data_IF_711144776135
#
_entry.id   IF_711144776135
#
_cell.length_a   1.000
_cell.length_b   1.000
_cell.length_c   1.000
_cell.angle_alpha   90.00
_cell.angle_beta   90.00
_cell.angle_gamma   90.00
#
_symmetry.space_group_name_H-M   'P 1'
#
loop_
_entity.id
_entity.type
_entity.pdbx_description
1 polymer ?
#
# COMPACT_ATOMS: atom_id res chain seq x y z
N UNK A 1 8.86 2.61 14.49
CA UNK A 1 8.22 4.51 14.34
C UNK A 1 8.74 5.07 12.98
N UNK A 2 8.46 3.97 12.16
CA UNK A 2 8.62 4.49 10.39
C UNK A 2 7.33 4.36 9.89
N UNK A 3 8.01 2.39 9.43
CA UNK A 3 7.19 1.65 8.52
C UNK A 3 5.65 1.30 9.60
N UNK A 4 4.47 0.93 9.38
CA UNK A 4 3.26 1.31 9.48
C UNK A 4 2.64 -0.30 9.47
N UNK A 5 3.57 -1.15 9.12
CA UNK A 5 3.71 -3.04 9.08
C UNK A 5 4.16 -3.12 10.33
N UNK A 6 3.46 -4.42 10.28
CA UNK A 6 4.11 -4.92 12.07
C UNK A 6 4.88 -6.06 11.68
N UNK A 7 6.14 -5.51 12.46
CA UNK A 7 7.41 -6.18 12.41
C UNK A 7 7.08 -7.95 12.58
N UNK A 8 6.24 -8.02 13.61
CA UNK A 8 6.17 -9.33 14.16
C UNK A 8 4.81 -10.20 14.28
N UNK A 9 3.94 -10.00 13.36
CA UNK A 9 2.48 -10.54 13.58
C UNK A 9 2.77 -11.91 14.29
N UNK A 10 1.65 -12.13 15.19
CA UNK A 10 1.87 -13.63 16.29
C UNK A 10 1.16 -14.76 14.97
N UNK A 11 0.18 -14.60 13.49
CA UNK A 11 -0.38 -15.58 12.70
C UNK A 11 0.22 -15.41 10.99
N UNK A 12 -0.13 -15.79 10.32
CA UNK A 12 -0.47 -15.53 8.80
C UNK A 12 -1.26 -14.74 8.94
N UNK A 13 -2.55 -15.04 9.36
CA UNK A 13 -3.94 -14.46 9.16
C UNK A 13 -4.15 -14.26 10.11
N UNK A 14 -5.47 -13.62 10.56
CA UNK A 14 -6.12 -13.52 12.09
C UNK A 14 -7.89 -14.08 11.84
N UNK A 15 -7.72 -13.65 10.30
CA UNK A 15 -9.62 -14.25 10.54
C UNK A 15 -9.52 -14.35 8.97
N UNK A 16 -10.34 -15.01 8.41
CA UNK A 16 -10.91 -15.58 7.07
C UNK A 16 -12.66 -15.71 6.89
N UNK A 17 -13.09 -14.83 6.34
CA UNK A 17 -14.91 -14.73 6.43
C UNK A 17 -15.52 -15.08 4.61
N UNK A 18 -16.81 -15.54 4.55
CA UNK A 18 -17.50 -15.42 3.51
C UNK A 18 -18.62 -14.42 3.97
N UNK A 19 -19.03 -13.53 3.28
CA UNK A 19 -20.05 -12.50 3.65
C UNK A 19 -20.94 -12.13 2.79
N UNK A 20 -22.07 -12.50 2.63
CA UNK A 20 -23.11 -12.09 2.07
C UNK A 20 -23.49 -10.46 2.21
N UNK A 21 -23.68 -10.04 1.00
CA UNK A 21 -24.45 -8.61 0.83
C UNK A 21 -26.17 -8.95 1.21
N UNK A 22 -26.22 -7.91 1.56
CA UNK A 22 -27.76 -7.74 2.03
C UNK A 22 -28.24 -7.45 0.87
N UNK A 23 -30.05 -7.07 0.91
CA UNK A 23 -30.62 -6.55 -0.33
C UNK A 23 -31.03 -5.39 -0.37
N UNK A 24 -30.64 -4.13 1.08
CA UNK A 24 -30.82 -2.82 1.17
C UNK A 24 -29.68 -2.30 1.63
N UNK A 25 -28.82 -1.38 1.43
CA UNK A 25 -28.63 0.16 1.90
C UNK A 25 -28.28 -0.24 3.85
N UNK A 26 -29.46 -0.24 4.34
CA UNK A 26 -30.40 -0.27 5.58
C UNK A 26 -29.96 -1.70 6.35
N UNK A 27 -29.37 -2.78 5.96
CA UNK A 27 -29.20 -3.81 6.13
C UNK A 27 -27.34 -4.17 6.30
N UNK A 28 -26.97 -4.63 7.89
CA UNK A 28 -25.91 -5.27 7.39
C UNK A 28 -25.37 -6.28 6.26
N UNK A 29 -24.37 -6.39 5.73
CA UNK A 29 -23.91 -7.47 5.25
C UNK A 29 -23.76 -8.76 6.72
N UNK A 30 -24.12 -10.02 6.22
CA UNK A 30 -24.18 -11.61 6.60
C UNK A 30 -23.29 -12.39 6.59
N UNK A 31 -22.38 -11.98 7.67
CA UNK A 31 -21.48 -13.04 7.90
C UNK A 31 -21.76 -14.54 7.30
N UNK A 32 -21.61 -15.67 6.70
CA UNK A 32 -22.15 -16.69 6.20
C UNK A 32 -21.55 -17.82 7.01
N UNK A 33 -19.91 -17.50 7.11
CA UNK A 33 -18.66 -18.48 7.76
C UNK A 33 -17.45 -17.37 7.80
N UNK A 34 -17.22 -18.26 8.65
CA UNK A 34 -16.17 -17.80 9.16
C UNK A 34 -14.22 -18.62 9.51
N UNK A 35 -13.76 -18.33 9.79
CA UNK A 35 -12.28 -19.13 10.30
C UNK A 35 -11.24 -18.31 11.02
N UNK A 36 -10.95 -18.27 12.00
CA UNK A 36 -11.21 -19.47 13.18
C UNK A 36 -12.96 -19.32 14.00
N UNK A 37 -13.49 -20.75 13.89
CA UNK A 37 -15.08 -20.09 14.55
C UNK A 37 -15.10 -19.73 16.16
N UNK A 38 -13.64 -19.94 16.56
CA UNK A 38 -14.10 -19.31 17.68
C UNK A 38 -13.74 -17.87 17.85
N UNK A 39 -13.13 -17.37 16.83
CA UNK A 39 -12.67 -15.32 16.37
C UNK A 39 -13.92 -14.59 17.60
N UNK A 40 -12.82 -14.25 18.28
CA UNK A 40 -14.01 -13.51 19.26
C UNK A 40 -13.80 -11.91 19.25
N UNK A 41 -13.10 -11.18 18.34
CA UNK A 41 -13.40 -9.76 18.49
C UNK A 41 -14.69 -9.24 17.88
N UNK A 42 -15.80 -8.93 18.23
CA UNK A 42 -17.14 -8.43 17.85
C UNK A 42 -16.54 -6.99 17.17
N UNK A 43 -15.75 -6.32 17.36
CA UNK A 43 -15.71 -4.91 16.37
C UNK A 43 -15.36 -4.97 14.89
N UNK A 44 -14.40 -6.24 15.15
CA UNK A 44 -13.76 -6.49 13.72
C UNK A 44 -14.82 -7.88 12.56
N UNK A 45 -15.61 -7.98 13.53
CA UNK A 45 -16.82 -8.91 12.96
C UNK A 45 -17.84 -8.05 12.49
N UNK A 46 -18.23 -7.09 13.09
CA UNK A 46 -18.74 -5.76 12.68
C UNK A 46 -18.52 -5.25 11.53
N UNK A 47 -17.02 -4.71 11.86
CA UNK A 47 -16.92 -4.02 10.63
C UNK A 47 -16.28 -4.62 9.33
N UNK A 48 -15.67 -5.46 9.55
CA UNK A 48 -15.31 -6.04 8.07
C UNK A 48 -16.44 -6.34 7.19
N UNK A 49 -17.56 -7.04 7.12
CA UNK A 49 -18.54 -6.88 6.60
C UNK A 49 -19.54 -5.84 5.78
N UNK A 50 -18.59 -4.52 6.06
CA UNK A 50 -18.82 -3.61 6.08
C UNK A 50 -17.81 -2.99 4.69
N UNK A 51 -16.79 -3.82 5.08
CA UNK A 51 -15.42 -3.14 4.12
C UNK A 51 -15.39 -3.80 2.98
N UNK A 52 -16.27 -5.47 3.47
CA UNK A 52 -16.29 -6.23 2.03
C UNK A 52 -17.47 -5.89 0.76
N UNK A 53 -17.93 -4.85 1.02
CA UNK A 53 -19.15 -4.14 0.40
C UNK A 53 -19.16 -3.28 0.64
N UNK A 54 -18.09 -1.64 0.00
CA UNK A 54 -17.62 -0.43 0.40
C UNK A 54 -18.35 0.32 -0.46
N UNK A 55 -19.02 0.29 -1.28
CA UNK A 55 -20.10 0.72 -2.59
C UNK A 55 -21.57 1.02 -2.10
N UNK A 56 -22.30 1.72 -2.97
CA UNK A 56 -23.60 2.01 -3.42
C UNK A 56 -24.43 0.75 -4.30
N UNK A 57 -25.25 0.00 -3.58
CA UNK A 57 -25.73 -0.64 -4.24
C UNK A 57 -26.76 -0.36 -5.72
N UNK A 58 -27.86 0.65 -5.30
CA UNK A 58 -28.48 1.21 -5.96
C UNK A 58 -28.30 1.47 -7.48
N UNK A 59 -26.84 2.10 -7.40
CA UNK A 59 -26.03 2.68 -8.42
C UNK A 59 -25.11 1.78 -9.36
N UNK A 60 -24.98 0.52 -9.21
CA UNK A 60 -24.00 -0.37 -10.14
C UNK A 60 -25.12 -1.51 -10.62
N UNK A 61 -24.33 -1.92 -12.12
CA UNK A 61 -23.90 -3.13 -12.42
C UNK A 61 -22.93 -4.07 -12.01
N UNK A 62 -23.55 -4.81 -11.39
CA UNK A 62 -22.55 -5.81 -10.48
C UNK A 62 -21.33 -6.12 -11.35
N UNK A 63 -21.68 -6.18 -12.54
CA UNK A 63 -20.35 -6.79 -13.67
C UNK A 63 -19.19 -5.72 -13.73
N UNK A 64 -19.22 -4.32 -13.30
CA UNK A 64 -18.35 -3.47 -12.90
C UNK A 64 -17.42 -3.02 -11.87
N UNK A 65 -17.96 -3.81 -10.57
CA UNK A 65 -16.44 -3.41 -9.32
C UNK A 65 -15.42 -3.82 -9.33
N UNK A 66 -15.11 -5.12 -10.13
CA UNK A 66 -13.44 -5.91 -10.11
C UNK A 66 -13.56 -6.55 -8.85
N UNK A 67 -12.88 -7.77 -9.18
CA UNK A 67 -13.14 -8.96 -8.63
C UNK A 67 -11.85 -8.95 -7.16
N UNK A 68 -10.85 -8.57 -7.20
CA UNK A 68 -10.38 -8.56 -6.06
C UNK A 68 -9.83 -7.15 -5.66
N UNK A 69 -9.66 -6.36 -4.34
CA UNK A 69 -9.49 -5.76 -3.97
C UNK A 69 -9.16 -5.80 -2.36
N UNK A 70 -7.94 -4.80 -1.62
CA UNK A 70 -7.34 -4.93 -0.28
C UNK A 70 -7.88 -3.51 0.42
N UNK A 71 -8.59 -3.35 1.26
CA UNK A 71 -8.71 -2.54 2.40
C UNK A 71 -8.23 -2.45 3.51
N UNK A 72 -7.54 -1.72 4.07
CA UNK A 72 -6.81 -1.50 5.58
C UNK A 72 -7.81 -1.03 6.67
N UNK A 73 -7.25 -1.83 8.12
CA UNK A 73 -8.07 -1.52 9.07
C UNK A 73 -6.66 -1.16 10.06
N UNK A 74 -6.62 0.37 10.23
CA UNK A 74 -5.66 0.77 11.30
C UNK A 74 -6.06 0.11 12.77
N UNK A 75 -4.70 -0.28 13.69
CA UNK A 75 -4.85 -1.09 14.95
C UNK A 75 -4.46 0.65 15.23
N UNK A 76 -4.78 0.56 17.36
CA UNK A 76 -4.24 1.57 18.09
C UNK A 76 -3.09 1.52 17.84
N UNK A 77 -2.25 0.76 17.57
CA UNK A 77 -0.75 1.56 17.28
C UNK A 77 -0.45 2.20 15.91
N UNK A 78 -1.44 2.66 14.95
CA UNK A 78 -1.44 2.71 13.43
C UNK A 78 -0.89 1.35 12.83
N UNK A 79 -1.13 0.49 13.12
CA UNK A 79 -0.46 -0.78 12.20
C UNK A 79 -1.67 -1.04 11.26
N UNK A 80 -1.25 -1.45 9.95
CA UNK A 80 -2.04 -2.29 8.81
C UNK A 80 -2.74 -3.22 9.03
N UNK A 81 -3.83 -3.42 8.94
CA UNK A 81 -4.31 -4.82 8.60
C UNK A 81 -4.86 -5.26 7.46
N UNK A 82 -4.30 -5.88 6.35
CA UNK A 82 -4.92 -5.54 5.16
C UNK A 82 -6.32 -6.99 5.09
N UNK A 83 -7.58 -6.07 4.51
CA UNK A 83 -8.49 -7.34 4.72
C UNK A 83 -8.43 -7.59 2.99
N UNK A 84 -8.06 -8.57 2.29
CA UNK A 84 -7.78 -9.10 1.19
C UNK A 84 -9.00 -9.66 0.44
N UNK A 85 -9.86 -9.09 -0.11
CA UNK A 85 -10.87 -9.31 -0.94
C UNK A 85 -11.21 -10.31 -1.91
N UNK A 86 -11.96 -10.94 -2.25
CA UNK A 86 -12.60 -11.55 -3.27
C UNK A 86 -13.97 -11.48 -3.18
N UNK A 87 -14.76 -10.43 -4.47
CA UNK A 87 -16.00 -10.08 -4.32
C UNK A 87 -16.49 -11.21 -6.05
N UNK A 88 -17.55 -12.43 -5.43
CA UNK A 88 -18.35 -13.22 -6.62
C UNK A 88 -19.47 -12.85 -6.80
N UNK A 89 -19.89 -13.87 -7.33
CA UNK A 89 -21.71 -13.88 -7.67
C UNK A 89 -22.29 -12.52 -8.09
N UNK A 90 -21.26 -12.09 -8.77
CA UNK A 90 -21.65 -10.67 -8.98
C UNK A 90 -21.69 -9.84 -8.22
N UNK A 91 -20.97 -9.54 -7.59
CA UNK A 91 -20.83 -8.58 -6.11
C UNK A 91 -21.57 -8.90 -5.00
N UNK A 92 -22.40 -9.91 -4.56
CA UNK A 92 -22.97 -10.38 -3.80
C UNK A 92 -22.49 -11.32 -2.39
N UNK A 93 -21.68 -11.71 -2.84
CA UNK A 93 -20.87 -12.51 -2.06
C UNK A 93 -18.69 -11.93 -2.14
N UNK A 94 -18.83 -11.99 -0.99
CA UNK A 94 -16.95 -11.90 -1.10
C UNK A 94 -16.41 -12.47 0.11
N UNK A 95 -14.92 -13.00 -0.12
CA UNK A 95 -14.22 -13.97 0.65
C UNK A 95 -13.20 -12.75 0.87
N UNK A 96 -13.19 -12.54 2.29
CA UNK A 96 -12.18 -11.81 2.73
C UNK A 96 -11.19 -13.17 3.29
N UNK A 97 -9.60 -12.10 3.50
CA UNK A 97 -9.04 -13.00 4.56
C UNK A 97 -8.29 -11.40 5.00
N UNK A 98 -8.08 -11.27 6.51
CA UNK A 98 -7.49 -10.60 7.37
C UNK A 98 -6.25 -10.71 7.90
N UNK A 99 -5.24 -9.65 7.30
CA UNK A 99 -3.84 -10.37 8.39
C UNK A 99 -3.05 -9.12 8.37
N UNK A 100 -1.85 -9.26 9.26
CA UNK A 100 -1.07 -7.98 8.87
C UNK A 100 0.32 -7.89 8.12
N UNK A 101 0.47 -9.08 7.37
CA UNK A 101 1.27 -9.29 6.30
C UNK A 101 0.80 -8.91 5.06
N UNK A 102 1.47 -8.05 4.59
CA UNK A 102 1.24 -7.52 2.91
C UNK A 102 1.64 -8.19 2.00
N UNK A 103 1.08 -9.31 2.02
CA UNK A 103 1.17 -10.47 0.69
C UNK A 103 -0.08 -10.62 -0.28
N UNK A 104 0.15 -9.33 -1.04
CA UNK A 104 -0.81 -9.01 -1.94
C UNK A 104 -1.26 -10.23 -2.76
N UNK A 105 -0.39 -10.75 -3.78
CA UNK A 105 -0.59 -11.92 -4.80
C UNK A 105 -0.54 -13.18 -3.99
N UNK A 106 -0.21 -13.70 -2.76
CA UNK A 106 -0.74 -14.80 -2.22
C UNK A 106 -1.76 -14.74 -2.09
N UNK A 107 -2.36 -13.95 -0.92
CA UNK A 107 -3.66 -13.91 -0.39
C UNK A 107 -4.51 -13.90 -1.65
N UNK A 108 -4.56 -13.13 -2.60
CA UNK A 108 -4.95 -13.17 -4.02
C UNK A 108 -5.40 -14.39 -4.75
N UNK A 109 -4.34 -15.14 -4.91
CA UNK A 109 -4.34 -16.56 -5.39
C UNK A 109 -5.09 -17.25 -4.07
N UNK A 110 -4.43 -17.48 -3.22
CA UNK A 110 -5.74 -18.26 -2.15
C UNK A 110 -6.91 -18.00 -2.34
N UNK A 111 -7.30 -16.65 -2.42
CA UNK A 111 -8.61 -16.56 -2.44
C UNK A 111 -9.33 -17.19 -3.34
N UNK A 112 -8.52 -16.97 -4.75
CA UNK A 112 -9.18 -17.77 -6.00
C UNK A 112 -9.18 -19.45 -5.69
N UNK A 113 -8.41 -19.99 -5.01
CA UNK A 113 -8.71 -21.69 -4.09
C UNK A 113 -9.65 -21.69 -3.39
N UNK A 114 -9.92 -20.69 -2.53
CA UNK A 114 -10.88 -20.79 -1.43
C UNK A 114 -12.11 -20.54 -1.93
N UNK A 115 -12.15 -19.75 -3.18
CA UNK A 115 -13.32 -19.75 -4.03
C UNK A 115 -14.15 -21.40 -4.62
N UNK A 116 -12.78 -21.57 -4.85
CA UNK A 116 -12.65 -23.05 -5.89
C UNK A 116 -13.60 -24.11 -5.40
N UNK A 117 -12.99 -24.16 -4.30
CA UNK A 117 -13.06 -25.25 -2.90
C UNK A 117 -15.06 -25.17 -3.06
N UNK A 118 -15.48 -23.82 -2.40
CA UNK A 118 -16.48 -23.51 -2.21
C UNK A 118 -17.66 -23.33 -3.40
N UNK A 119 -17.16 -23.45 -4.35
CA UNK A 119 -18.01 -23.78 -5.79
C UNK A 119 -18.04 -25.46 -5.75
N UNK A 120 -16.70 -25.92 -5.94
CA UNK A 120 -17.29 -27.67 -5.70
C UNK A 120 -17.28 -28.23 -4.49
N UNK A 121 -17.80 -27.23 -2.96
CA UNK A 121 -18.58 -27.89 -2.21
C UNK A 121 -17.39 -28.88 -0.99
N UNK A 122 -16.30 -28.52 -1.20
CA UNK A 122 -14.97 -28.99 -0.93
C UNK A 122 -14.83 -28.63 0.36
N UNK A 123 -15.63 -28.88 1.76
CA UNK A 123 -15.24 -27.86 2.73
C UNK A 123 -14.21 -28.53 3.66
N UNK A 124 -13.97 -29.75 3.66
CA UNK A 124 -13.29 -30.25 4.59
C UNK A 124 -11.93 -29.88 3.93
N UNK A 125 -11.47 -29.77 2.67
CA UNK A 125 -9.94 -29.41 1.89
C UNK A 125 -10.10 -27.98 2.26
N UNK A 126 -10.82 -26.88 2.18
CA UNK A 126 -10.76 -25.60 3.01
C UNK A 126 -10.60 -25.36 4.19
N UNK A 127 -10.87 -26.25 4.98
CA UNK A 127 -10.77 -26.14 6.40
C UNK A 127 -9.57 -26.38 6.72
N UNK A 128 -8.66 -27.60 5.87
CA UNK A 128 -7.51 -27.94 6.13
C UNK A 128 -6.66 -26.80 5.69
N UNK A 129 -6.68 -26.50 4.72
CA UNK A 129 -5.64 -25.37 4.00
C UNK A 129 -5.71 -24.00 4.57
N UNK A 130 -6.55 -23.55 5.55
CA UNK A 130 -6.87 -22.47 6.31
C UNK A 130 -6.35 -22.84 7.49
N UNK A 131 -6.62 -23.94 8.11
CA UNK A 131 -5.78 -24.73 9.49
C UNK A 131 -4.24 -24.39 9.24
N UNK A 132 -3.70 -25.18 8.21
CA UNK A 132 -2.95 -24.99 8.11
C UNK A 132 -1.83 -24.32 8.08
N UNK A 133 -2.07 -23.33 7.24
CA UNK A 133 -1.52 -21.73 7.28
C UNK A 133 -1.42 -21.41 8.57
N UNK A 134 -2.76 -21.40 9.11
CA UNK A 134 -3.42 -20.51 10.28
C UNK A 134 -1.90 -20.88 11.52
N UNK A 135 -2.02 -22.25 11.40
CA UNK A 135 -1.19 -22.70 12.38
C UNK A 135 0.36 -22.82 11.93
N UNK A 136 0.41 -22.47 10.94
CA UNK A 136 1.84 -22.58 10.37
C UNK A 136 2.72 -21.29 10.72
N UNK A 137 3.64 -21.23 11.39
CA UNK A 137 4.97 -20.12 12.04
C UNK A 137 5.35 -19.19 11.05
N UNK A 138 5.34 -18.18 11.06
CA UNK A 138 5.72 -16.97 10.58
C UNK A 138 6.97 -17.22 9.60
N UNK A 139 6.88 -17.29 8.57
CA UNK A 139 8.09 -17.88 7.58
C UNK A 139 8.79 -16.39 7.55
N UNK A 140 10.47 -16.93 6.94
CA UNK A 140 11.13 -16.09 6.31
C UNK A 140 11.12 -15.39 5.45
N UNK A 141 11.12 -14.35 4.83
CA UNK A 141 11.18 -13.88 3.47
C UNK A 141 11.75 -14.89 3.09
N UNK A 142 11.55 -15.05 1.17
CA UNK A 142 12.08 -15.88 0.54
C UNK A 142 11.91 -17.64 0.90
N UNK A 143 11.33 -18.20 1.53
CA UNK A 143 11.37 -19.53 1.90
C UNK A 143 9.96 -20.04 1.48
N UNK A 144 9.58 -21.47 0.97
CA UNK A 144 9.00 -21.97 0.95
C UNK A 144 8.22 -22.52 1.57
N UNK A 145 6.87 -21.75 1.51
CA UNK A 145 5.68 -22.71 2.22
C UNK A 145 4.68 -23.91 1.73
N UNK A 146 4.68 -25.15 2.33
CA UNK A 146 3.91 -26.21 1.36
C UNK A 146 2.73 -25.39 2.38
N UNK A 147 1.61 -25.58 1.14
CA UNK A 147 0.12 -25.41 1.67
C UNK A 147 -0.63 -26.94 1.29
N UNK A 148 -1.24 -27.75 2.12
CA UNK A 148 -2.12 -28.78 1.95
C UNK A 148 -3.12 -28.26 0.75
N UNK A 149 -3.20 -28.78 -0.40
CA UNK A 149 -4.11 -28.19 -1.48
C UNK A 149 -4.24 -29.89 -2.57
N UNK A 150 -5.63 -30.05 -2.63
CA UNK A 150 -5.77 -31.12 -4.16
C UNK A 150 -5.23 -30.56 -5.31
N UNK A 151 -5.45 -29.00 -5.37
CA UNK A 151 -4.77 -28.47 -6.67
C UNK A 151 -3.30 -27.85 -7.05
N UNK A 152 -2.73 -28.49 -8.16
CA UNK A 152 -1.37 -27.47 -7.84
C UNK A 152 -1.54 -26.13 -8.07
N UNK A 153 -0.89 -25.25 -6.84
CA UNK A 153 -0.38 -23.90 -6.77
C UNK A 153 0.62 -23.56 -6.75
N UNK A 154 1.33 -22.68 -7.90
CA UNK A 154 2.70 -22.49 -7.53
C UNK A 154 2.88 -20.63 -7.38
N UNK A 155 3.02 -20.34 -6.48
CA UNK A 155 3.17 -18.75 -6.20
C UNK A 155 4.59 -18.58 -6.17
N UNK A 156 5.29 -18.33 -6.90
CA UNK A 156 7.17 -17.51 -7.32
C UNK A 156 7.16 -16.07 -6.95
N UNK A 157 7.42 -15.32 -6.28
CA UNK A 157 8.26 -13.86 -6.60
C UNK A 157 9.38 -14.36 -7.07
N UNK A 158 10.30 -13.24 -8.65
CA UNK A 158 11.17 -13.76 -9.00
C UNK A 158 12.83 -14.55 -8.65
N UNK A 159 12.86 -14.52 -7.27
CA UNK A 159 14.54 -14.40 -7.07
C UNK A 159 14.99 -16.39 -7.07
N UNK A 160 14.02 -16.83 -6.90
CA UNK A 160 14.78 -18.80 -6.60
C UNK A 160 14.21 -19.70 -7.49
N UNK A 161 14.57 -19.52 -8.80
CA UNK A 161 14.27 -21.08 -9.44
C UNK A 161 14.89 -20.93 -10.56
N UNK A 162 16.43 -21.08 -10.72
CA UNK A 162 16.96 -21.74 -11.91
C UNK A 162 17.83 -22.98 -11.50
N UNK A 163 18.10 -23.22 -10.38
CA UNK A 163 18.63 -24.76 -10.41
C UNK A 163 18.23 -25.15 -8.73
N UNK A 164 16.89 -26.12 -9.26
CA UNK A 164 16.82 -27.12 -7.97
C UNK A 164 15.78 -28.02 -8.66
N UNK A 165 15.88 -29.46 -9.16
CA UNK A 165 14.49 -30.24 -9.61
C UNK A 165 14.42 -31.09 -8.41
N UNK A 166 13.05 -30.72 -7.87
CA UNK A 166 13.15 -31.46 -6.48
C UNK A 166 11.14 -31.98 -6.72
N UNK A 167 11.09 -33.42 -6.26
CA UNK A 167 9.92 -34.02 -7.39
C UNK A 167 8.87 -34.28 -5.88
N UNK A 168 8.70 -33.10 -5.62
CA UNK A 168 7.64 -33.19 -4.23
C UNK A 168 6.47 -32.64 -5.04
N UNK A 169 4.99 -33.61 -4.86
CA UNK A 169 3.48 -32.96 -5.33
C UNK A 169 2.85 -32.54 -4.29
N UNK A 170 2.98 -31.50 -3.73
CA UNK A 170 2.94 -30.43 -3.12
C UNK A 170 2.43 -28.89 -3.24
N UNK A 171 1.51 -28.11 -3.28
CA UNK A 171 1.50 -26.90 -3.49
C UNK A 171 2.13 -25.73 -2.57
N UNK A 172 3.00 -25.16 -3.47
CA UNK A 172 3.35 -23.73 -2.02
C UNK A 172 3.76 -22.74 -2.81
N UNK A 173 4.08 -21.59 -1.79
CA UNK A 173 4.31 -20.22 -2.33
C UNK A 173 5.36 -20.13 -1.75
N UNK A 174 6.28 -18.81 -2.29
CA UNK A 174 7.46 -18.43 -1.93
C UNK A 174 7.20 -17.04 -1.20
N UNK A 175 7.47 -16.68 0.25
CA UNK A 175 6.78 -15.49 1.01
C UNK A 175 7.94 -14.35 0.33
N UNK A 176 6.77 -13.34 -0.05
CA UNK A 176 7.72 -12.29 -0.51
C UNK A 176 8.53 -11.27 0.57
N UNK A 177 9.56 -11.17 -0.31
CA UNK A 177 10.57 -10.16 0.55
C UNK A 177 10.33 -8.53 0.78
N UNK A 178 9.27 -8.08 1.62
CA UNK A 178 9.03 -6.99 1.56
C UNK A 178 9.71 -5.96 1.84
N UNK A 179 11.31 -6.22 1.73
CA UNK A 179 12.22 -5.16 1.55
C UNK A 179 12.50 -4.51 0.35
N UNK A 180 12.57 -5.51 -0.76
CA UNK A 180 12.74 -5.19 -2.04
C UNK A 180 11.57 -4.12 -2.69
N UNK A 181 11.89 -3.65 -4.08
CA UNK A 181 11.13 -2.56 -4.57
C UNK A 181 10.18 -3.39 -5.05
N UNK A 182 8.84 -2.92 -5.41
CA UNK A 182 7.77 -3.33 -6.26
C UNK A 182 8.48 -3.37 -7.84
N UNK A 183 8.55 -5.06 -8.15
CA UNK A 183 8.32 -4.59 -10.03
C UNK A 183 6.74 -5.20 -10.45
N UNK A 184 6.91 -4.48 -12.10
CA UNK A 184 5.77 -4.79 -12.88
C UNK A 184 5.95 -6.15 -14.16
N UNK A 185 5.62 -7.31 -14.03
CA UNK A 185 3.70 -7.40 -13.20
C UNK A 185 3.56 -7.81 -12.39
N UNK A 186 4.20 -7.98 -11.70
CA UNK A 186 4.72 -9.08 -10.41
C UNK A 186 3.49 -8.52 -8.70
N UNK A 187 3.94 -7.11 -9.31
CA UNK A 187 3.03 -6.17 -7.74
C UNK A 187 1.63 -5.87 -8.40
N UNK A 188 1.09 -6.25 -7.95
CA UNK A 188 -0.29 -6.01 -8.77
C UNK A 188 -0.40 -5.03 -8.62
N UNK A 189 -0.48 -3.95 -7.65
CA UNK A 189 -0.93 -2.98 -6.79
C UNK A 189 -0.09 -1.68 -7.35
N UNK A 190 1.21 -1.49 -8.01
CA UNK A 190 2.26 -1.11 -8.62
C UNK A 190 1.53 -1.20 -10.17
N UNK A 191 1.68 -2.32 -10.53
CA UNK A 191 1.51 -2.38 -11.92
C UNK A 191 -0.26 -2.14 -12.42
N UNK A 192 -1.65 -2.07 -12.07
CA UNK A 192 -2.87 -2.03 -11.95
C UNK A 192 -2.72 -0.24 -11.90
N UNK A 193 -2.05 0.31 -10.85
CA UNK A 193 -1.73 1.88 -10.87
C UNK A 193 -1.21 2.59 -11.95
N UNK A 194 0.33 1.90 -12.38
CA UNK A 194 0.54 2.26 -13.20
C UNK A 194 -0.09 2.24 -14.85
N UNK A 195 -1.06 1.32 -14.96
CA UNK A 195 -1.66 1.35 -16.12
C UNK A 195 -2.90 2.40 -15.87
N UNK A 196 -3.49 2.59 -14.86
CA UNK A 196 -4.63 3.04 -14.71
C UNK A 196 -4.66 4.79 -14.97
N UNK A 197 -3.30 4.88 -14.51
CA UNK A 197 -3.11 6.79 -14.07
C UNK A 197 -1.97 7.07 -14.57
N UNK A 198 -2.26 7.85 -15.47
CA UNK A 198 -1.09 8.83 -16.59
C UNK A 198 -0.42 9.25 -15.50
N UNK A 199 0.67 9.06 -16.23
CA UNK A 199 2.22 9.69 -15.88
C UNK A 199 1.92 11.30 -15.44
N UNK A 200 1.54 12.05 -15.69
CA UNK A 200 0.94 13.81 -14.95
C UNK A 200 0.28 13.88 -13.94
N UNK A 201 -0.73 13.20 -13.82
CA UNK A 201 -1.05 12.45 -12.43
C UNK A 201 -0.43 11.41 -11.65
N UNK A 202 0.69 10.90 -11.81
CA UNK A 202 1.29 10.42 -11.01
C UNK A 202 2.04 11.14 -10.43
N UNK A 203 2.57 12.02 -11.19
CA UNK A 203 3.50 13.06 -10.78
C UNK A 203 2.84 14.23 -9.26
N UNK A 204 1.90 14.57 -9.83
CA UNK A 204 0.74 15.44 -8.83
C UNK A 204 0.29 14.77 -7.64
N UNK A 205 0.13 13.38 -7.80
CA UNK A 205 -0.14 12.59 -6.82
C UNK A 205 0.82 12.69 -5.77
N UNK A 206 2.23 12.31 -6.52
CA UNK A 206 3.54 12.43 -5.52
C UNK A 206 3.55 13.68 -5.00
N UNK A 207 3.49 15.07 -5.70
CA UNK A 207 4.04 16.08 -5.41
C UNK A 207 2.97 16.31 -3.95
N UNK A 208 1.51 16.18 -4.32
CA UNK A 208 0.43 16.22 -3.11
C UNK A 208 1.04 15.41 -1.79
N UNK A 209 1.68 14.21 -2.30
CA UNK A 209 1.86 13.06 -0.82
C UNK A 209 2.81 14.05 -0.28
N UNK A 210 3.87 14.35 -0.84
CA UNK A 210 5.15 15.51 -0.42
C UNK A 210 4.45 16.67 0.63
N UNK A 211 3.40 16.72 0.08
CA UNK A 211 2.74 18.23 1.09
C UNK A 211 1.79 17.67 2.00
N UNK A 212 1.79 16.05 2.11
CA UNK A 212 1.06 15.99 3.20
C UNK A 212 -0.84 16.58 2.63
N UNK A 213 -0.97 16.69 1.83
CA UNK A 213 -2.24 17.05 1.39
C UNK A 213 -3.23 16.15 1.71
N UNK A 214 -4.76 16.59 1.62
CA UNK A 214 -5.89 15.88 1.76
C UNK A 214 -6.10 15.66 0.41
N UNK A 215 -5.86 13.73 0.34
CA UNK A 215 -5.97 13.50 -1.04
C UNK A 215 -7.53 12.38 -1.47
N UNK A 216 -8.07 12.54 -2.08
CA UNK A 216 -9.36 11.33 -2.38
C UNK A 216 -8.87 11.08 -3.86
N UNK A 217 -8.85 9.31 -3.87
CA UNK A 217 -8.95 8.73 -5.26
C UNK A 217 -9.88 7.94 -5.05
N UNK A 218 -10.88 8.09 -6.76
CA UNK A 218 -11.82 7.47 -7.02
C UNK A 218 -11.87 6.69 -8.34
N UNK A 219 -12.44 5.81 -8.18
CA UNK A 219 -12.74 4.63 -9.20
C UNK A 219 -13.79 3.80 -9.14
N UNK A 220 -14.14 3.32 -10.63
CA UNK A 220 -15.39 2.46 -10.61
C UNK A 220 -15.13 1.01 -10.22
N UNK A 221 -13.45 0.86 -10.49
CA UNK A 221 -13.17 -0.46 -10.26
C UNK A 221 -12.51 -0.43 -8.66
N UNK A 222 -13.29 -1.22 -7.64
CA UNK A 222 -12.59 -1.53 -6.85
C UNK A 222 -10.96 -1.94 -6.86
N UNK A 223 -10.48 -3.05 -7.26
CA UNK A 223 -9.37 -3.13 -7.73
C UNK A 223 -8.18 -2.03 -8.23
N UNK A 224 -8.70 -1.80 -9.47
CA UNK A 224 -8.17 -0.01 -9.90
C UNK A 224 -7.74 0.72 -8.29
N UNK A 225 -8.98 1.20 -7.59
CA UNK A 225 -8.97 2.09 -6.64
C UNK A 225 -8.05 1.46 -5.70
N UNK A 226 -7.97 0.41 -4.79
CA UNK A 226 -7.35 0.50 -3.44
C UNK A 226 -5.51 -0.11 -4.28
N UNK A 227 -5.57 -0.27 -5.57
CA UNK A 227 -4.25 -0.64 -6.29
C UNK A 227 -3.44 0.47 -6.67
N UNK A 228 -4.69 1.77 -7.15
CA UNK A 228 -4.31 3.45 -6.97
C UNK A 228 -3.20 3.68 -5.47
N UNK A 229 -4.34 3.86 -4.10
CA UNK A 229 -3.67 4.13 -3.07
C UNK A 229 -2.37 3.56 -2.55
N UNK A 230 -2.59 2.07 -2.59
CA UNK A 230 -1.41 1.12 -2.26
C UNK A 230 -0.22 1.25 -2.68
N UNK A 231 -0.38 1.58 -4.54
CA UNK A 231 0.79 1.91 -5.73
C UNK A 231 1.49 3.18 -5.30
N UNK A 232 0.93 4.26 -5.29
CA UNK A 232 1.01 5.56 -5.11
C UNK A 232 1.55 5.80 -3.77
N UNK A 233 1.08 5.16 -2.76
CA UNK A 233 1.24 5.62 -1.38
C UNK A 233 3.27 4.60 -1.04
N UNK A 234 3.46 3.82 -2.07
CA UNK A 234 4.76 2.63 -1.73
C UNK A 234 5.78 3.56 -2.72
N UNK A 235 5.60 4.10 -3.74
CA UNK A 235 6.50 5.11 -4.25
C UNK A 235 7.04 5.98 -3.35
N UNK A 236 6.55 6.28 -2.12
CA UNK A 236 7.21 7.48 -1.03
C UNK A 236 8.83 6.29 -0.51
N UNK A 237 8.82 5.24 -0.55
CA UNK A 237 9.54 4.26 -0.40
C UNK A 237 11.08 5.10 -0.40
N UNK A 238 11.87 5.55 0.85
CA UNK A 238 11.66 4.64 2.04
C UNK A 238 10.65 5.69 2.93
N UNK A 239 10.21 6.78 2.92
CA UNK A 239 8.95 6.89 3.82
C UNK A 239 7.49 6.37 3.57
N UNK A 240 7.25 6.30 4.49
CA UNK A 240 5.18 6.35 4.70
C UNK A 240 4.76 6.81 4.68
N UNK A 241 3.28 7.12 4.38
CA UNK A 241 2.36 7.80 4.70
C UNK A 241 2.04 7.81 6.49
N UNK A 242 2.18 8.65 7.10
CA UNK A 242 1.74 8.56 8.07
C UNK A 242 0.45 8.79 9.02
N UNK A 243 -0.44 9.91 8.34
CA UNK A 243 -1.64 10.21 8.80
C UNK A 243 -2.71 8.97 8.72
N UNK A 244 -4.09 9.92 8.47
CA UNK A 244 -5.16 9.06 8.17
C UNK A 244 -4.78 7.92 6.49
N UNK A 245 -5.35 6.71 6.75
CA UNK A 245 -4.51 5.95 5.37
C UNK A 245 -5.95 4.64 4.92
N UNK A 246 -6.70 5.21 4.32
CA UNK A 246 -7.85 4.03 3.80
C UNK A 246 -7.83 3.93 2.43
N UNK A 247 -7.47 2.76 1.84
CA UNK A 247 -7.47 2.27 0.75
C UNK A 247 -9.17 2.28 -0.24
N UNK A 248 -9.96 2.10 0.68
CA UNK A 248 -11.52 2.29 0.24
C UNK A 248 -12.50 2.79 1.72
N UNK A 249 -13.02 3.37 1.29
CA UNK A 249 -14.39 4.14 2.48
C UNK A 249 -15.31 3.57 1.82
N UNK A 250 -16.14 2.83 3.07
CA UNK A 250 -17.47 2.09 3.11
C UNK A 250 -18.35 3.45 2.92
N UNK A 251 -19.82 3.61 2.90
CA UNK A 251 -20.44 4.22 3.22
C UNK A 251 -20.76 5.00 4.44
N UNK A 252 -20.60 4.04 5.41
CA UNK A 252 -20.90 4.53 6.68
C UNK A 252 -20.22 5.55 7.25
N UNK A 253 -18.70 5.87 6.50
CA UNK A 253 -17.35 6.55 7.19
C UNK A 253 -17.40 7.65 6.34
N UNK A 254 -17.97 7.87 5.29
CA UNK A 254 -18.19 8.84 4.29
C UNK A 254 -17.65 10.03 5.13
N UNK A 255 -18.05 10.56 6.40
CA UNK A 255 -17.48 11.37 7.71
C UNK A 255 -16.54 11.87 7.21
N UNK A 256 -15.35 11.02 7.25
CA UNK A 256 -14.01 10.90 7.45
C UNK A 256 -13.32 11.41 6.48
N UNK A 257 -13.94 11.95 5.05
CA UNK A 257 -13.68 12.73 4.28
C UNK A 257 -13.67 14.13 4.47
N UNK A 258 -13.99 14.35 6.04
CA UNK A 258 -14.66 15.70 6.61
C UNK A 258 -13.47 16.18 7.22
N UNK A 259 -12.39 15.35 7.92
CA UNK A 259 -11.21 15.21 8.38
C UNK A 259 -10.38 16.40 8.26
N UNK A 260 -9.57 17.26 8.99
CA UNK A 260 -9.23 18.58 8.43
C UNK A 260 -7.40 17.58 8.67
N UNK A 261 -7.11 16.94 9.09
CA UNK A 261 -5.62 16.52 8.88
C UNK A 261 -5.34 15.89 7.67
N UNK A 262 -4.12 15.41 7.38
CA UNK A 262 -3.58 14.87 6.11
C UNK A 262 -4.60 13.66 5.79
N UNK A 263 -4.85 13.10 4.78
CA UNK A 263 -5.42 11.66 4.26
C UNK A 263 -5.23 11.21 3.35
N UNK A 264 -5.15 10.11 3.01
CA UNK A 264 -5.28 9.49 1.64
C UNK A 264 -6.38 8.40 1.62
N UNK A 265 -7.28 8.58 1.57
CA UNK A 265 -8.92 7.87 1.09
C UNK A 265 -9.11 7.08 -0.49
N UNK A 266 -9.36 6.32 -0.71
CA UNK A 266 -9.91 5.96 -2.00
C UNK A 266 -11.88 5.58 -1.46
N UNK A 267 -12.41 6.27 -2.63
CA UNK A 267 -14.08 5.98 -2.46
C UNK A 267 -14.24 5.86 -4.06
N UNK A 268 -15.61 4.71 -3.75
CA UNK A 268 -15.86 4.09 -5.16
C UNK A 268 -16.53 5.24 -5.13
N UNK A 269 -16.58 5.05 -7.15
CA UNK A 269 -17.17 5.87 -7.42
C UNK A 269 -18.64 6.44 -7.06
N UNK A 270 -19.69 5.53 -6.97
CA UNK A 270 -20.75 5.64 -6.74
C UNK A 270 -21.50 6.69 -5.70
N UNK A 271 -20.05 6.44 -4.48
CA UNK A 271 -20.32 7.58 -3.58
C UNK A 271 -19.36 8.94 -3.70
N UNK A 272 -18.82 9.11 -4.81
CA UNK A 272 -18.70 10.49 -5.08
C UNK A 272 -19.01 11.40 -4.86
N UNK A 273 -20.73 11.14 -5.22
CA UNK A 273 -22.07 12.50 -5.04
C UNK A 273 -21.70 12.84 -3.61
N UNK A 274 -22.14 11.79 -3.13
CA UNK A 274 -22.56 11.98 -1.63
C UNK A 274 -20.70 12.55 -0.66
N UNK A 275 -19.77 12.40 -1.41
CA UNK A 275 -19.17 13.23 -0.91
C UNK A 275 -18.39 14.62 -0.99
N UNK A 276 -18.96 15.07 -2.61
CA UNK A 276 -18.79 16.42 -3.31
C UNK A 276 -20.07 17.32 -2.34
N UNK A 277 -20.93 16.48 -1.77
CA UNK A 277 -21.88 17.47 -1.61
C UNK A 277 -21.70 17.73 -0.34
N UNK A 278 -21.11 17.47 0.36
CA UNK A 278 -20.37 17.94 1.89
C UNK A 278 -18.88 18.27 1.52
N UNK A 279 -19.11 19.68 2.28
CA UNK A 279 -18.28 21.22 1.79
C UNK A 279 -16.59 20.83 2.52
N UNK A 280 -16.09 20.18 1.20
CA UNK A 280 -15.01 19.60 1.22
C UNK A 280 -13.95 21.13 0.95
N UNK A 281 -13.12 21.50 1.53
CA UNK A 281 -12.50 22.56 1.26
C UNK A 281 -10.83 22.33 1.20
N UNK A 282 -10.31 22.46 0.36
CA UNK A 282 -8.73 22.24 0.28
C UNK A 282 -8.20 20.94 0.13
N UNK A 283 -9.27 19.86 -0.66
CA UNK A 283 -9.04 18.59 -1.40
C UNK A 283 -8.28 18.58 -2.77
N UNK A 284 -7.66 17.23 -3.03
CA UNK A 284 -7.47 16.93 -4.07
C UNK A 284 -8.15 15.51 -4.30
N UNK A 285 -8.86 15.53 -5.58
CA UNK A 285 -9.30 14.51 -6.17
C UNK A 285 -9.26 14.19 -7.69
N UNK A 286 -8.20 12.79 -7.27
CA UNK A 286 -8.14 11.99 -8.74
C UNK A 286 -9.30 11.20 -9.24
N UNK A 287 -10.06 11.58 -10.25
CA UNK A 287 -10.67 10.70 -10.88
C UNK A 287 -9.94 9.33 -12.15
N UNK A 288 -10.00 8.45 -11.62
CA UNK A 288 -8.80 7.38 -12.29
C UNK A 288 -9.60 6.65 -13.12
N UNK A 289 -10.77 6.60 -13.61
CA UNK A 289 -11.61 6.42 -14.71
C UNK A 289 -11.15 7.75 -15.65
N UNK A 290 -11.52 8.49 -15.73
CA UNK A 290 -11.25 9.70 -16.67
C UNK A 290 -10.31 10.60 -16.67
N UNK A 291 -9.22 10.05 -15.88
CA UNK A 291 -7.57 10.20 -15.02
C UNK A 291 -7.54 11.88 -14.98
N UNK A 292 -8.93 12.87 -14.80
CA UNK A 292 -9.27 14.20 -14.25
C UNK A 292 -8.77 14.13 -12.77
N UNK A 293 -8.04 15.09 -12.25
CA UNK A 293 -7.25 15.55 -11.24
C UNK A 293 -7.62 17.16 -10.98
N UNK A 294 -8.29 17.27 -9.64
CA UNK A 294 -8.89 18.71 -9.15
C UNK A 294 -8.01 18.92 -8.03
N UNK A 295 -7.27 20.08 -8.35
CA UNK A 295 -6.47 20.31 -7.09
C UNK A 295 -6.58 21.97 -6.83
N UNK A 296 -6.57 22.86 -5.89
CA UNK A 296 -6.80 24.06 -5.34
C UNK A 296 -4.59 24.08 -5.58
N UNK A 297 -4.39 23.62 -5.36
CA UNK A 297 -2.55 23.66 -4.91
C UNK A 297 -1.87 23.68 -6.27
N UNK A 298 -0.65 24.72 -6.17
CA UNK A 298 0.37 24.37 -7.28
C UNK A 298 1.46 23.01 -7.02
N UNK A 299 1.51 22.06 -6.30
CA UNK A 299 2.45 21.86 -5.35
C UNK A 299 3.49 21.01 -6.42
N UNK A 300 2.85 20.22 -7.40
CA UNK A 300 4.17 20.29 -8.29
C UNK A 300 5.44 21.00 -8.81
N UNK A 301 4.66 22.09 -8.94
CA UNK A 301 5.66 23.21 -9.28
C UNK A 301 6.33 23.70 -7.98
N UNK A 302 6.31 23.41 -6.60
CA UNK A 302 6.74 23.50 -5.92
C UNK A 302 8.26 22.41 -5.73
N UNK A 303 8.22 21.41 -6.35
CA UNK A 303 9.47 20.68 -6.54
C UNK A 303 10.12 20.87 -7.23
N UNK A 304 11.82 21.09 -7.16
CA UNK A 304 12.85 21.10 -8.01
C UNK A 304 12.44 20.33 -9.28
N UNK A 305 12.86 21.38 -10.29
CA UNK A 305 12.15 20.82 -11.98
C UNK A 305 13.24 20.01 -12.62
N UNK A 306 14.32 20.50 -11.91
CA UNK A 306 15.62 19.23 -12.74
C UNK A 306 15.03 17.60 -12.44
N UNK A 307 13.98 17.29 -10.87
CA UNK A 307 13.97 16.27 -10.45
C UNK A 307 12.44 16.21 -10.92
N UNK A 308 11.40 16.35 -11.23
CA UNK A 308 10.53 16.50 -11.80
C UNK A 308 10.54 15.80 -13.12
N UNK A 309 11.57 16.91 -14.05
CA UNK A 309 11.48 16.41 -15.36
C UNK A 309 12.32 14.93 -15.98
N UNK A 310 13.66 14.88 -15.01
CA UNK A 310 14.00 13.92 -14.79
C UNK A 310 13.42 12.13 -14.81
N UNK A 311 12.58 12.40 -13.59
CA UNK A 311 11.62 11.25 -13.18
C UNK A 311 10.20 11.28 -13.98
N UNK A 312 9.72 12.13 -14.55
CA UNK A 312 8.67 12.18 -16.07
C UNK A 312 9.49 11.90 -16.93
N UNK A 313 10.65 11.78 -17.33
CA UNK A 313 11.42 11.64 -18.45
C UNK A 313 11.50 10.02 -18.27
N UNK A 314 11.78 9.40 -17.24
CA UNK A 314 12.29 7.91 -17.53
C UNK A 314 10.41 7.34 -17.25
N UNK A 315 9.63 7.96 -16.06
CA UNK A 315 8.25 7.32 -16.27
C UNK A 315 7.88 6.95 -18.18
N UNK A 316 8.44 7.98 -19.05
CA UNK A 316 8.03 7.64 -20.29
C UNK A 316 8.76 7.12 -21.05
N UNK A 317 9.18 6.20 -20.37
CA UNK A 317 10.68 5.15 -21.67
C UNK A 317 9.73 4.08 -21.20
N UNK A 318 9.45 3.02 -22.69
CA UNK A 318 9.37 1.45 -22.24
C UNK A 318 10.15 0.91 -21.53
N UNK A 319 10.91 1.09 -21.39
CA UNK A 319 11.99 0.19 -20.60
C UNK A 319 11.84 0.48 -19.12
N UNK A 320 11.46 1.52 -18.55
CA UNK A 320 10.71 1.29 -17.44
C UNK A 320 9.48 0.77 -16.92
N UNK A 321 8.38 0.52 -18.11
CA UNK A 321 7.39 -0.23 -17.60
C UNK A 321 7.22 -1.63 -17.17
N UNK A 322 8.34 -1.87 -17.06
CA UNK A 322 8.76 -3.89 -16.47
C UNK A 322 9.86 -3.50 -15.55
N UNK A 323 9.73 -4.82 -14.85
CA UNK A 323 10.75 -5.06 -14.27
C UNK A 323 10.75 -3.83 -12.59
N UNK A 324 11.67 -3.06 -11.89
CA UNK A 324 11.97 -1.95 -10.72
C UNK A 324 11.63 -0.92 -11.18
N UNK A 325 11.19 -0.62 -12.48
CA UNK A 325 12.06 0.52 -13.53
C UNK A 325 11.32 1.64 -12.73
N UNK A 326 9.61 1.64 -12.38
CA UNK A 326 8.98 2.53 -12.10
C UNK A 326 9.27 3.12 -10.73
N UNK A 327 9.11 1.88 -9.51
CA UNK A 327 9.79 2.10 -8.46
C UNK A 327 11.48 2.83 -8.40
N UNK A 328 12.02 2.03 -9.12
CA UNK A 328 13.71 2.62 -9.07
C UNK A 328 13.43 4.26 -9.42
N UNK A 329 12.82 4.62 -10.06
CA UNK A 329 12.48 5.90 -11.15
C UNK A 329 11.67 6.84 -9.97
N UNK A 330 11.16 6.69 -8.67
CA UNK A 330 10.28 7.38 -7.74
C UNK A 330 11.63 7.13 -6.46
N UNK A 331 12.55 5.98 -6.37
CA UNK A 331 13.42 6.04 -5.48
C UNK A 331 14.22 7.02 -5.81
N UNK A 332 14.76 7.14 -6.85
CA UNK A 332 15.86 8.25 -7.32
C UNK A 332 15.59 9.55 -6.99
N UNK A 333 14.18 9.71 -7.51
CA UNK A 333 13.58 11.02 -7.30
C UNK A 333 13.85 11.55 -5.54
N UNK A 334 13.05 10.28 -4.56
CA UNK A 334 13.40 10.48 -3.53
C UNK A 334 14.77 10.41 -2.75
N UNK A 335 15.31 9.75 -3.51
CA UNK A 335 17.13 10.49 -3.47
C UNK A 335 17.76 11.82 -3.13
N UNK A 336 17.29 11.81 -5.11
CA UNK A 336 17.34 13.36 -5.42
C UNK A 336 17.01 14.63 -4.31
N UNK A 337 15.75 14.30 -3.75
CA UNK A 337 14.85 15.49 -2.81
C UNK A 337 15.36 15.20 -1.33
N UNK A 338 15.61 14.03 -0.65
CA UNK A 338 15.92 14.25 0.28
C UNK A 338 17.42 13.61 0.91
N UNK A 339 18.42 12.88 -0.18
CA UNK A 339 19.17 12.58 0.20
C UNK A 339 20.65 13.51 0.70
N UNK A 340 20.48 14.78 0.94
CA UNK A 340 21.38 15.46 1.74
C UNK A 340 21.10 15.19 2.90
N UNK A 341 20.15 14.63 3.62
CA UNK A 341 19.78 14.35 5.14
C UNK A 341 21.21 13.68 6.00
N UNK A 342 21.91 12.96 4.87
CA UNK A 342 22.95 12.38 5.65
C UNK A 342 23.91 13.62 5.90
N UNK A 343 23.97 14.57 5.23
CA UNK A 343 25.22 15.67 5.63
C UNK A 343 24.61 17.01 6.82
N UNK A 344 23.04 16.70 7.03
CA UNK A 344 22.68 17.06 8.04
C UNK A 344 22.60 16.38 9.43
N UNK A 345 23.01 15.42 9.12
CA UNK A 345 23.79 14.27 10.71
C UNK A 345 24.82 15.19 11.64
N UNK A 346 25.12 14.81 12.57
CA UNK A 346 25.59 15.27 13.55
C UNK A 346 26.26 14.44 14.81
N UNK A 347 27.39 13.84 14.68
CA UNK A 347 28.36 13.45 15.40
C UNK A 347 29.39 13.81 16.54
N UNK A 348 29.01 13.32 17.70
CA UNK A 348 29.77 14.41 18.54
C UNK A 348 30.24 12.85 19.36
N UNK A 349 31.16 12.72 20.06
CA UNK A 349 31.96 11.78 21.00
C UNK A 349 31.59 11.99 21.99
N UNK A 350 30.66 11.28 22.81
CA UNK A 350 30.27 10.42 23.64
C UNK A 350 28.57 10.81 23.35
N UNK A 351 27.54 11.18 22.67
CA UNK A 351 26.51 12.40 22.40
C UNK A 351 25.82 11.13 21.83
N UNK A 352 24.67 10.89 21.80
CA UNK A 352 23.85 10.22 20.81
C UNK A 352 24.15 11.48 19.68
N UNK A 353 23.49 10.69 18.42
CA UNK A 353 23.94 11.11 17.07
C UNK A 353 22.35 11.80 16.41
N UNK A 354 22.10 13.24 16.27
CA UNK A 354 21.12 13.81 16.28
C UNK A 354 21.21 14.52 14.06
N UNK A 355 20.12 15.10 14.46
CA UNK A 355 19.73 15.61 12.91
C UNK A 355 19.74 17.16 13.25
N UNK A 356 20.07 17.98 12.02
CA UNK A 356 20.30 19.50 12.40
C UNK A 356 19.37 20.25 11.45
N UNK A 357 18.43 20.38 11.66
CA UNK A 357 17.38 20.63 10.77
C UNK A 357 18.14 21.95 10.04
N UNK A 358 18.70 22.92 10.07
CA UNK A 358 18.96 24.20 10.05
C UNK A 358 20.77 23.96 8.77
N UNK A 359 21.20 22.68 9.19
CA UNK A 359 21.77 22.33 8.20
C UNK A 359 21.08 21.60 6.92
N UNK A 360 20.19 20.80 7.32
CA UNK A 360 19.56 20.47 6.29
C UNK A 360 18.80 21.00 4.93
N UNK A 361 18.05 22.33 5.77
CA UNK A 361 17.64 23.48 4.90
C UNK A 361 18.09 24.40 4.15
N UNK A 362 19.79 24.26 4.63
CA UNK A 362 20.48 25.29 4.08
C UNK A 362 20.68 24.85 2.90
N UNK A 363 20.82 25.39 1.44
CA UNK A 363 20.74 24.54 -0.07
C UNK A 363 20.82 26.11 -1.03
N UNK A 364 22.34 25.57 -2.00
CA UNK A 364 22.07 26.68 -2.77
C UNK A 364 21.29 27.32 -4.10
N UNK A 365 20.52 26.51 -4.18
CA UNK A 365 19.22 26.38 -5.05
C UNK A 365 18.13 27.13 -4.40
N UNK A 366 17.52 27.79 -4.54
CA UNK A 366 16.16 28.51 -3.58
C UNK A 366 15.12 27.86 -3.82
N UNK A 367 14.84 27.67 -4.52
CA UNK A 367 13.72 25.85 -4.77
C UNK A 367 13.35 25.26 -4.06
N UNK A 368 15.22 24.55 -4.17
CA UNK A 368 15.01 23.10 -3.27
C UNK A 368 15.05 23.52 -1.44
N UNK A 369 15.94 25.19 -1.48
CA UNK A 369 15.57 25.29 0.04
C UNK A 369 14.06 25.67 0.54
N UNK A 370 13.47 26.19 -0.35
CA UNK A 370 11.84 26.10 -0.17
C UNK A 370 11.33 24.83 0.24
N UNK A 371 11.50 23.83 -0.52
CA UNK A 371 11.24 22.92 -0.75
C UNK A 371 11.86 22.00 0.80
N UNK A 372 13.10 21.84 1.06
CA UNK A 372 13.46 21.58 2.48
C UNK A 372 12.58 22.66 3.68
N UNK A 373 12.40 23.64 3.93
CA UNK A 373 12.06 24.53 4.08
C UNK A 373 10.53 23.61 4.67
N UNK A 374 9.75 22.93 4.07
CA UNK A 374 8.66 22.65 3.94
C UNK A 374 8.36 21.01 4.62
N UNK A 375 9.83 20.28 3.94
CA UNK A 375 9.85 18.85 4.11
C UNK A 375 10.26 18.72 5.81
N UNK A 376 10.72 19.70 6.32
CA UNK A 376 11.32 19.12 8.03
C UNK A 376 9.85 19.80 8.53
N UNK A 377 8.72 19.81 8.38
CA UNK A 377 7.61 19.90 8.69
C UNK A 377 6.77 18.47 8.37
N UNK A 378 7.21 17.74 7.59
CA UNK A 378 6.39 16.96 7.06
C UNK A 378 6.36 15.59 7.99
N UNK A 379 5.45 14.66 8.47
CA UNK A 379 5.19 13.77 9.48
C UNK A 379 6.04 12.54 8.87
N UNK A 380 6.04 12.25 7.92
CA UNK A 380 6.79 11.07 6.62
C UNK A 380 8.02 11.22 6.94
N UNK A 381 8.35 12.50 6.66
CA UNK A 381 9.87 12.57 6.73
C UNK A 381 10.49 12.56 7.89
N UNK A 382 9.62 13.07 9.15
CA UNK A 382 9.84 12.78 10.76
C UNK A 382 10.14 11.84 11.09
N UNK A 383 9.57 10.99 10.87
CA UNK A 383 9.41 9.26 10.84
C UNK A 383 10.59 8.45 10.67
N UNK A 384 10.96 8.97 8.85
CA UNK A 384 11.91 8.50 8.45
C UNK A 384 13.24 8.75 9.62
N UNK A 385 13.26 10.17 10.00
CA UNK A 385 14.93 10.66 10.37
C UNK A 385 15.08 9.73 11.89
N UNK A 386 13.49 9.90 12.21
CA UNK A 386 13.86 9.52 14.11
C UNK A 386 14.25 7.59 13.81
N UNK A 387 13.67 7.02 12.38
CA UNK A 387 13.84 5.50 12.63
C UNK A 387 15.18 5.77 11.98
N UNK A 388 15.79 6.56 11.33
CA UNK A 388 17.14 6.68 10.55
C UNK A 388 18.02 6.43 12.56
N UNK A 389 17.79 7.52 13.08
CA UNK A 389 18.54 7.94 14.13
C UNK A 389 18.34 6.81 15.30
N UNK A 390 17.21 6.19 15.40
CA UNK A 390 17.11 5.09 16.58
C UNK A 390 18.08 3.63 16.12
N UNK A 391 18.30 3.58 14.86
CA UNK A 391 19.05 2.50 14.24
C UNK A 391 20.43 2.67 14.39
N UNK A 392 21.27 4.49 13.96
CA UNK A 392 22.13 4.40 14.71
C UNK A 392 22.85 4.71 15.72
N UNK A 393 21.86 4.93 16.58
CA UNK A 393 21.92 5.50 18.03
C UNK A 393 22.29 3.73 18.98
N UNK A 394 21.17 2.99 18.03
CA UNK A 394 21.59 1.70 18.54
C UNK A 394 23.14 0.68 17.86
N UNK A 395 23.75 1.88 17.87
CA UNK A 395 24.73 1.15 16.61
C UNK A 395 24.50 -0.47 15.94
N UNK A 396 23.46 -0.19 15.14
CA UNK A 396 23.00 -0.74 14.17
C UNK A 396 22.82 -0.11 13.10
N UNK A 397 24.24 -0.27 11.83
CA UNK A 397 24.09 0.68 11.07
C UNK A 397 22.89 -0.25 9.61
N UNK A 398 22.43 0.90 8.69
CA UNK A 398 21.65 0.24 7.70
C UNK A 398 22.16 0.32 6.90
N UNK A 399 21.93 -0.44 5.91
CA UNK A 399 22.03 -0.20 4.46
C UNK A 399 20.78 -0.81 3.75
N UNK A 400 20.15 -0.24 2.31
CA UNK A 400 19.00 -0.45 2.07
C UNK A 400 18.88 0.54 0.88
N UNK A 401 17.75 -0.09 -0.08
CA UNK A 401 18.38 0.33 -1.64
C UNK A 401 18.52 1.57 -2.10
N UNK A 402 17.27 2.86 -0.82
CA UNK A 402 17.44 4.49 -1.07
C UNK A 402 19.10 4.59 -0.66
N UNK A 403 19.63 3.98 0.61
CA UNK A 403 21.10 4.27 0.93
C UNK A 403 21.89 4.35 -0.23
N UNK A 404 21.92 2.82 -1.50
CA UNK A 404 22.31 2.85 -2.57
C UNK A 404 22.57 3.73 -3.27
N UNK A 405 21.21 4.28 -3.55
CA UNK A 405 20.76 5.15 -4.46
C UNK A 405 21.28 6.38 -4.24
N UNK A 406 21.42 7.15 -3.09
CA UNK A 406 22.05 8.56 -2.63
C UNK A 406 23.35 8.22 -2.76
N UNK A 407 24.03 7.01 -2.88
CA UNK A 407 25.71 7.15 -2.94
C UNK A 407 25.90 6.77 -4.61
N UNK A 408 25.05 6.18 -5.40
CA UNK A 408 25.40 6.27 -6.47
C UNK A 408 24.97 7.12 -7.64
N UNK A 409 23.75 8.47 -6.64
CA UNK A 409 23.51 9.46 -7.39
C UNK A 409 24.62 10.47 -7.20
N UNK A 410 25.20 10.54 -5.98
CA UNK A 410 25.70 11.17 -5.40
C UNK A 410 25.27 12.68 -4.94
N UNK A 411 23.63 12.10 -3.72
CA UNK A 411 23.10 12.77 -3.82
C UNK A 411 23.39 13.62 -2.21
N UNK A 412 25.05 13.40 -1.64
CA UNK A 412 25.14 13.49 -0.32
C UNK A 412 26.94 13.25 -0.69
N UNK A 413 27.43 14.84 0.40
CA UNK A 413 28.62 15.01 -0.20
C UNK A 413 28.54 16.07 -0.84
N UNK A 414 28.64 17.36 -0.62
CA UNK A 414 29.20 18.63 -1.48
C UNK A 414 29.76 18.35 -2.07
N UNK A 415 29.78 18.03 -3.45
CA UNK A 415 30.74 18.31 -4.51
C UNK A 415 30.81 19.76 -4.77
N UNK A 416 31.51 20.39 -4.51
CA UNK A 416 32.55 21.87 -4.54
C UNK A 416 31.15 22.71 -4.95
#
# INVERSE_FOLDING_TARGET
MDCRLKENPERTFDLALKVECSDSENKDPVVLWKFPEDFGDQEVLQSVPRFCFPFSFERISQKQVGQHFTFVLTDIRSKQRFGFCRLTSGGKVCLCILSYLPWFEVYYKLLNTLADYLVKEQENDLNDMLKSLYNHPLPKANTPVNISVNKELFISSEQILKNQPSPILHSYFITPDVTGLPTIPESRNLTEYFVAVDVNNMLQLYASMLHERRIIITASKLSTLTACVHGSASLLYPMYWQHIYIPVLPPHLLDYCCAPMPYLIGVHLSLIERVKSRSLEDVILLNVDTNTLETPFNDLNNLPSDVVSALKSKLKKQSTATGDGVARAFLRAQAALFGSYRDALRYKPGECITFCEDSFIKHRSSTMKHFLETAVNLQLFKQFIEGRLTKLNAGRGFTDVFEEEITAGGFCGGKE
#
